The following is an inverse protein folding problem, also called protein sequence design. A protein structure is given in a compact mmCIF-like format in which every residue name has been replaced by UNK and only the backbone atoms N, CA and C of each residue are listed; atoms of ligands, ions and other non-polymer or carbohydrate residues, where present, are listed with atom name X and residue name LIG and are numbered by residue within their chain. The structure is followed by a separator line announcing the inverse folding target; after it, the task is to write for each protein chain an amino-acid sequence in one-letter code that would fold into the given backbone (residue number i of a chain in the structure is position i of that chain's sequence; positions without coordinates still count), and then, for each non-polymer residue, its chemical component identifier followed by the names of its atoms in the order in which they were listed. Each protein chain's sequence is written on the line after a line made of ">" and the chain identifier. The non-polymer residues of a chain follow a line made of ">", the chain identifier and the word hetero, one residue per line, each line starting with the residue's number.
data_IF_593248065374
#
_entry.id   IF_593248065374
#
_cell.length_a   1.000
_cell.length_b   1.000
_cell.length_c   1.000
_cell.angle_alpha   90.00
_cell.angle_beta   90.00
_cell.angle_gamma   90.00
#
_symmetry.space_group_name_H-M   'P 1'
#
loop_
_entity.id
_entity.type
_entity.pdbx_description
1 polymer ?
#
# COMPACT_ATOMS: atom_id res chain seq x y z
N UNK A 1 -44.27 32.72 -48.31
CA UNK A 1 -44.47 31.43 -48.57
C UNK A 1 -43.01 30.47 -48.55
N UNK A 2 -42.73 29.68 -48.02
CA UNK A 2 -41.51 28.50 -48.15
C UNK A 2 -40.85 28.64 -46.28
N UNK A 3 -41.35 27.61 -45.32
CA UNK A 3 -40.51 26.80 -44.21
C UNK A 3 -39.89 25.61 -45.00
N UNK A 4 -38.74 25.15 -45.16
CA UNK A 4 -38.70 24.20 -44.14
C UNK A 4 -36.93 23.95 -43.47
N UNK A 5 -36.70 23.34 -42.12
CA UNK A 5 -37.01 21.99 -41.74
C UNK A 5 -36.09 21.87 -40.71
N UNK A 6 -36.83 21.29 -39.56
CA UNK A 6 -36.22 21.09 -38.71
C UNK A 6 -34.43 20.06 -38.32
N UNK A 7 -33.51 20.41 -37.48
CA UNK A 7 -32.91 19.42 -37.43
C UNK A 7 -32.54 19.35 -35.99
N UNK A 8 -32.85 18.17 -35.58
CA UNK A 8 -32.45 18.16 -33.74
C UNK A 8 -30.66 17.78 -33.71
N UNK A 9 -30.23 18.83 -32.97
CA UNK A 9 -28.52 17.75 -32.15
C UNK A 9 -28.37 17.33 -31.45
N UNK A 10 -28.60 16.20 -31.68
CA UNK A 10 -28.29 15.35 -30.72
C UNK A 10 -26.96 15.73 -29.72
N UNK A 11 -26.75 16.35 -28.51
CA UNK A 11 -25.73 16.11 -27.38
C UNK A 11 -25.34 14.78 -26.98
N UNK A 12 -25.00 13.82 -27.43
CA UNK A 12 -24.69 12.81 -27.13
C UNK A 12 -23.78 13.02 -26.13
N UNK A 13 -23.77 13.10 -25.15
CA UNK A 13 -23.49 12.68 -23.45
C UNK A 13 -22.35 11.66 -23.67
N UNK A 14 -21.02 11.53 -24.41
CA UNK A 14 -20.01 10.86 -24.24
C UNK A 14 -19.20 10.55 -22.52
N UNK A 15 -20.04 9.98 -21.57
CA UNK A 15 -19.78 9.63 -20.52
C UNK A 15 -18.49 9.11 -21.20
N UNK A 16 -17.28 9.75 -20.91
CA UNK A 16 -15.98 8.57 -20.85
C UNK A 16 -16.12 8.45 -19.04
N UNK A 17 -16.14 7.19 -18.86
CA UNK A 17 -16.12 6.74 -17.36
C UNK A 17 -14.66 6.43 -17.18
N UNK A 18 -13.99 8.00 -16.37
CA UNK A 18 -12.90 7.62 -15.51
C UNK A 18 -13.49 6.53 -14.93
N UNK A 19 -12.88 5.44 -14.93
CA UNK A 19 -12.69 4.38 -14.56
C UNK A 19 -11.36 4.50 -13.17
N UNK A 20 -11.77 5.56 -12.05
CA UNK A 20 -10.48 5.64 -10.94
C UNK A 20 -10.32 4.05 -10.11
N UNK A 21 -9.44 3.41 -10.85
CA UNK A 21 -8.91 2.11 -10.34
C UNK A 21 -8.67 2.03 -9.01
N UNK A 22 -9.93 2.06 -7.84
CA UNK A 22 -9.43 2.22 -6.23
C UNK A 22 -7.88 1.99 -5.91
N UNK A 23 -7.82 2.89 -5.32
CA UNK A 23 -6.18 2.15 -4.55
C UNK A 23 -5.85 0.97 -3.87
N UNK A 24 -5.48 0.30 -4.18
CA UNK A 24 -5.29 -1.32 -3.69
C UNK A 24 -4.23 -1.02 -2.09
N UNK A 25 -5.26 -1.56 -1.05
CA UNK A 25 -4.89 -1.61 0.28
C UNK A 25 -4.28 -2.91 1.01
N UNK A 26 -3.85 -2.88 1.69
CA UNK A 26 -3.20 -4.09 2.34
C UNK A 26 -3.02 -4.37 3.78
N UNK A 27 -3.61 -4.30 4.96
CA UNK A 27 -3.37 -4.71 6.11
C UNK A 27 -2.69 -5.58 6.73
N UNK A 28 -1.73 -6.05 7.38
CA UNK A 28 -0.24 -6.98 7.85
C UNK A 28 -0.56 -6.93 9.23
N UNK A 29 -0.74 -8.36 9.86
CA UNK A 29 -0.47 -8.18 11.19
C UNK A 29 0.93 -8.69 11.34
N UNK A 30 1.92 -8.51 12.08
CA UNK A 30 3.62 -9.14 12.20
C UNK A 30 3.88 -9.28 13.18
N UNK A 31 4.76 -10.54 13.46
CA UNK A 31 5.59 -10.88 14.88
C UNK A 31 6.76 -10.97 14.31
N UNK A 32 7.46 -10.30 14.68
CA UNK A 32 8.81 -10.74 15.70
C UNK A 32 9.52 -12.13 15.13
N UNK A 33 10.25 -12.55 14.72
CA UNK A 33 11.04 -13.74 14.96
C UNK A 33 11.82 -13.90 15.47
N UNK A 34 12.74 -13.01 15.90
CA UNK A 34 13.92 -12.82 17.43
C UNK A 34 13.40 -11.73 17.52
N UNK A 35 13.36 -11.88 19.22
CA UNK A 35 12.41 -11.30 20.27
C UNK A 35 13.23 -9.41 20.12
N UNK A 36 13.37 -9.23 19.38
CA UNK A 36 13.50 -7.58 19.06
C UNK A 36 12.43 -7.02 18.86
N UNK A 37 12.26 -5.92 19.50
CA UNK A 37 10.73 -5.10 19.55
C UNK A 37 10.42 -3.91 18.47
N UNK A 38 11.58 -4.23 17.49
CA UNK A 38 11.58 -2.86 16.58
C UNK A 38 10.99 -3.78 15.39
N UNK A 39 9.83 -4.88 15.11
CA UNK A 39 9.32 -4.76 14.39
C UNK A 39 7.83 -4.72 14.27
N UNK A 40 7.15 -3.46 13.61
CA UNK A 40 6.46 -2.97 14.22
C UNK A 40 4.85 -4.58 14.09
N UNK A 41 4.08 -4.16 15.12
CA UNK A 41 3.22 -5.26 15.05
C UNK A 41 1.88 -5.08 13.67
N UNK A 42 1.59 -4.39 13.29
CA UNK A 42 0.68 -4.14 12.49
C UNK A 42 1.24 -2.85 11.22
N UNK A 43 1.23 -2.70 9.94
CA UNK A 43 0.73 -1.89 9.19
C UNK A 43 0.01 -1.79 8.07
N UNK A 44 -0.12 -0.71 7.42
CA UNK A 44 -0.73 -0.93 6.40
C UNK A 44 -0.28 -0.07 5.34
N UNK A 45 -0.77 -0.95 4.15
CA UNK A 45 0.57 -0.63 2.59
C UNK A 45 -1.06 -0.41 1.29
N UNK A 46 -0.53 1.07 1.29
CA UNK A 46 -1.09 1.61 0.18
C UNK A 46 -0.56 1.49 -1.36
N UNK A 47 -0.71 0.61 -2.33
CA UNK A 47 -0.21 0.89 -3.50
C UNK A 47 -0.98 2.14 -4.48
N UNK A 48 -0.06 2.46 -5.25
CA UNK A 48 -0.64 3.07 -6.43
C UNK A 48 -1.09 1.93 -7.23
N UNK A 49 -1.97 2.30 -8.21
CA UNK A 49 -2.97 1.64 -8.80
C UNK A 49 -1.78 0.72 -10.03
N UNK A 50 -0.68 1.60 -10.28
CA UNK A 50 0.27 0.31 -10.99
C UNK A 50 0.84 -0.05 -10.23
N UNK A 51 1.14 -0.39 -8.89
CA UNK A 51 1.55 -0.80 -8.48
C UNK A 51 3.28 -0.76 -8.42
N UNK A 52 3.73 0.36 -8.57
CA UNK A 52 4.89 1.32 -8.80
C UNK A 52 5.30 2.17 -7.75
N UNK A 53 4.34 2.44 -6.76
CA UNK A 53 4.29 3.02 -5.93
C UNK A 53 4.03 2.55 -4.56
N UNK A 54 4.32 2.82 -3.22
CA UNK A 54 3.32 2.96 -1.59
C UNK A 54 3.98 3.81 -0.68
N UNK A 55 2.45 3.60 0.13
CA UNK A 55 2.61 4.75 1.07
C UNK A 55 2.63 3.47 2.39
N UNK A 56 3.33 3.30 3.04
CA UNK A 56 3.36 2.62 4.54
C UNK A 56 2.98 3.55 5.50
N UNK A 57 1.99 2.92 6.63
CA UNK A 57 1.42 3.43 7.48
C UNK A 57 1.47 2.44 8.78
N UNK A 58 2.50 2.76 9.62
CA UNK A 58 3.01 1.99 10.70
C UNK A 58 1.79 2.62 11.88
N UNK A 59 0.97 1.63 12.45
CA UNK A 59 -0.16 1.98 13.32
C UNK A 59 0.13 2.28 14.79
N UNK A 60 2.10 1.29 15.45
CA UNK A 60 2.50 2.36 16.73
C UNK A 60 2.89 4.48 16.15
N UNK A 61 2.70 4.42 14.88
CA UNK A 61 3.68 5.37 15.02
C UNK A 61 2.76 6.83 14.16
N UNK A 62 1.53 6.14 13.83
CA UNK A 62 0.43 6.54 13.18
C UNK A 62 0.73 8.07 11.91
N UNK A 63 2.27 7.57 11.40
CA UNK A 63 2.92 8.01 10.32
C UNK A 63 2.86 7.50 8.86
N UNK A 64 2.14 8.24 7.95
CA UNK A 64 2.33 7.18 6.61
C UNK A 64 3.60 8.16 5.61
N UNK A 65 4.12 6.90 5.72
CA UNK A 65 5.32 7.09 4.80
C UNK A 65 5.84 6.84 3.29
N UNK A 66 6.24 7.22 2.28
CA UNK A 66 6.73 6.15 0.76
C UNK A 66 7.67 5.58 0.92
N UNK A 67 6.60 4.35 0.20
CA UNK A 67 7.66 2.87 0.33
C UNK A 67 8.54 3.15 -1.03
N UNK A 68 9.45 2.72 -1.51
CA UNK A 68 10.02 2.09 -2.93
C UNK A 68 9.41 1.13 -2.76
N UNK A 69 8.75 0.64 -4.24
CA UNK A 69 8.44 -0.68 -4.27
C UNK A 69 8.99 -1.30 -5.92
N UNK A 70 9.45 -2.48 -5.09
CA UNK A 70 10.68 -3.53 -6.72
C UNK A 70 9.46 -4.67 -7.35
N UNK A 71 8.63 -4.75 -8.15
CA UNK A 71 7.92 -5.64 -8.45
C UNK A 71 8.97 -6.94 -8.58
N UNK A 72 8.64 -8.24 -7.95
CA UNK A 72 9.91 -9.42 -8.12
C UNK A 72 9.22 -10.67 -8.87
N UNK A 73 7.56 -10.49 -9.07
CA UNK A 73 6.76 -11.57 -9.85
C UNK A 73 5.71 -10.57 -9.98
N UNK A 74 4.59 -11.54 -10.47
CA UNK A 74 3.33 -10.86 -10.36
C UNK A 74 2.93 -10.68 -9.45
N UNK A 75 2.94 -11.43 -8.02
CA UNK A 75 2.17 -11.47 -7.15
C UNK A 75 3.30 -11.31 -5.39
N UNK A 76 4.53 -10.51 -5.83
CA UNK A 76 5.61 -10.74 -5.17
C UNK A 76 6.12 -9.12 -5.00
N UNK A 77 5.87 -8.34 -4.32
CA UNK A 77 6.45 -6.77 -4.28
C UNK A 77 7.48 -6.62 -3.01
N UNK A 78 8.67 -6.22 -3.69
CA UNK A 78 9.77 -5.74 -2.59
C UNK A 78 9.94 -4.44 -2.09
N UNK A 79 9.27 -4.02 -0.73
CA UNK A 79 9.06 -2.54 -0.26
C UNK A 79 10.38 -2.28 0.47
N UNK A 80 10.55 -0.97 0.18
CA UNK A 80 12.02 0.00 1.46
C UNK A 80 11.58 0.94 1.73
N UNK A 81 11.18 1.61 3.01
CA UNK A 81 10.83 2.80 3.32
C UNK A 81 11.69 3.26 4.91
N UNK A 82 11.91 4.16 5.47
CA UNK A 82 12.54 4.78 6.59
C UNK A 82 11.48 5.78 6.78
N UNK A 83 11.02 5.67 8.82
CA UNK A 83 10.60 6.37 9.64
C UNK A 83 11.53 7.16 9.63
N UNK A 84 10.51 8.78 9.84
CA UNK A 84 11.28 9.99 9.85
C UNK A 84 12.00 9.83 11.76
N UNK A 85 13.12 10.66 11.55
CA UNK A 85 13.83 10.14 12.85
C UNK A 85 13.00 10.76 14.39
N UNK A 86 11.39 11.22 13.86
CA UNK A 86 11.29 11.47 15.32
C UNK A 86 10.47 10.63 15.32
N UNK A 87 10.00 9.12 15.10
CA UNK A 87 9.09 8.26 15.56
C UNK A 87 10.02 6.96 16.43
N UNK A 88 11.57 7.45 16.99
CA UNK A 88 11.98 7.13 17.65
C UNK A 88 12.94 7.46 18.81
N UNK A 89 11.96 7.71 19.95
CA UNK A 89 12.47 8.56 20.93
C UNK A 89 14.37 8.48 21.49
N UNK A 90 14.77 10.04 21.53
CA UNK A 90 15.65 9.92 22.49
C UNK A 90 17.43 9.46 22.65
N UNK A 91 18.03 8.94 21.26
CA UNK A 91 18.94 8.96 21.04
C UNK A 91 19.55 9.97 19.55
N UNK A 92 19.91 10.44 20.03
CA UNK A 92 20.35 12.04 19.28
C UNK A 92 21.58 11.22 18.58
N UNK A 93 21.42 10.68 17.37
CA UNK A 93 22.72 10.19 16.60
C UNK A 93 22.50 9.08 16.40
N UNK A 94 21.59 8.25 15.95
CA UNK A 94 21.08 6.72 15.50
C UNK A 94 20.74 7.08 14.54
N UNK A 95 21.26 6.44 13.08
CA UNK A 95 20.50 7.02 11.26
C UNK A 95 18.66 6.24 11.88
N UNK A 96 17.86 6.85 10.82
CA UNK A 96 16.54 6.39 10.83
C UNK A 96 16.36 4.89 10.89
N UNK A 97 15.90 4.27 11.01
CA UNK A 97 15.41 2.73 11.33
C UNK A 97 14.50 2.81 9.58
N UNK A 98 15.73 1.85 9.21
CA UNK A 98 15.43 1.44 7.43
C UNK A 98 14.45 0.27 7.65
N UNK A 99 13.69 -0.14 6.33
CA UNK A 99 12.92 -1.43 6.64
C UNK A 99 13.22 -2.17 5.27
N UNK A 100 12.58 -3.38 5.53
CA UNK A 100 12.93 -4.11 3.53
C UNK A 100 11.98 -4.98 4.35
N UNK A 101 10.76 -4.88 3.57
CA UNK A 101 9.60 -6.00 3.07
C UNK A 101 9.65 -7.01 2.30
N UNK A 102 8.99 -8.16 2.18
CA UNK A 102 8.29 -8.69 0.53
C UNK A 102 6.82 -9.20 1.17
N UNK A 103 6.22 -8.19 0.28
CA UNK A 103 4.30 -8.71 0.25
C UNK A 103 4.28 -9.68 -1.05
N UNK A 104 4.12 -11.11 -0.64
CA UNK A 104 3.36 -12.15 -1.62
C UNK A 104 1.82 -11.58 -1.87
N UNK A 105 1.03 -10.95 -2.55
CA UNK A 105 -0.29 -10.94 -2.41
C UNK A 105 -1.00 -12.15 -2.97
N UNK A 106 -0.85 -13.16 -3.43
CA UNK A 106 -0.49 -14.86 -3.94
C UNK A 106 -1.46 -15.22 -2.45
N UNK A 107 -0.44 -15.36 -1.36
CA UNK A 107 -0.70 -15.92 -0.51
C UNK A 107 -0.88 -15.15 0.94
N UNK A 108 -1.44 -14.01 0.50
CA UNK A 108 -1.55 -12.69 1.60
C UNK A 108 -0.40 -13.13 3.07
N UNK A 109 1.12 -13.08 2.54
CA UNK A 109 2.29 -13.15 3.57
C UNK A 109 2.91 -12.04 3.70
N UNK A 110 3.57 -11.60 4.33
CA UNK A 110 4.77 -10.45 4.21
C UNK A 110 6.01 -11.24 5.34
N UNK A 111 7.22 -10.67 4.91
CA UNK A 111 7.89 -10.82 5.51
C UNK A 111 9.06 -9.52 5.98
N UNK A 112 9.27 -8.87 6.96
CA UNK A 112 9.74 -7.66 7.23
C UNK A 112 11.20 -8.05 7.63
N UNK A 113 12.20 -6.83 7.42
CA UNK A 113 13.35 -6.76 8.32
C UNK A 113 13.78 -5.39 8.46
N UNK A 114 14.21 -4.97 10.01
CA UNK A 114 14.53 -3.47 10.47
C UNK A 114 16.09 -3.45 9.94
N UNK A 115 16.37 -2.86 9.16
CA UNK A 115 18.36 -2.48 8.36
C UNK A 115 18.58 -1.44 9.61
N UNK A 116 19.31 -1.11 10.80
CA UNK A 116 20.18 -0.66 10.87
C UNK A 116 21.22 -0.58 10.64
N UNK A 117 21.90 1.26 10.29
CA UNK A 117 22.97 1.47 10.20
C UNK A 117 24.03 1.18 11.40
N UNK A 118 24.31 0.01 11.92
CA UNK A 118 25.63 0.11 12.61
C UNK A 118 25.59 -1.13 13.38
N UNK A 119 26.51 -2.31 13.47
CA UNK A 119 27.34 -3.46 14.38
C UNK A 119 26.29 -4.18 13.70
N UNK A 120 27.20 -5.53 13.01
CA UNK A 120 26.97 -6.69 12.50
C UNK A 120 26.55 -7.97 13.28
N UNK A 121 25.73 -7.04 14.25
CA UNK A 121 24.25 -7.88 14.63
C UNK A 121 23.08 -8.53 13.86
N UNK A 122 23.02 -9.56 14.16
CA UNK A 122 21.44 -9.87 13.69
C UNK A 122 20.43 -8.84 13.18
N UNK A 123 19.87 -8.64 11.62
CA UNK A 123 18.73 -7.75 11.78
C UNK A 123 17.83 -8.21 12.53
N UNK A 124 16.58 -7.58 12.76
CA UNK A 124 15.58 -7.84 13.77
C UNK A 124 14.69 -8.09 12.56
N UNK A 125 14.37 -9.30 12.40
CA UNK A 125 13.17 -9.87 11.88
C UNK A 125 11.68 -10.49 11.95
N UNK A 126 10.88 -10.43 11.11
CA UNK A 126 9.05 -10.40 11.00
C UNK A 126 8.68 -11.06 10.22
N UNK A 127 7.75 -11.81 10.95
CA UNK A 127 6.54 -12.17 9.19
C UNK A 127 5.17 -11.67 10.09
N UNK A 128 4.16 -12.31 8.23
CA UNK A 128 2.78 -12.36 9.37
C UNK A 128 2.13 -12.26 8.36
N UNK A 129 0.76 -11.90 8.48
CA UNK A 129 -0.74 -12.22 7.50
C UNK A 129 -1.08 -11.06 7.14
N UNK A 130 -1.66 -10.75 6.15
CA UNK A 130 -2.20 -9.83 5.28
C UNK A 130 -3.22 -9.69 5.02
N UNK A 131 -4.41 -8.76 5.07
CA UNK A 131 -5.57 -8.43 4.54
C UNK A 131 -5.81 -7.56 3.48
N UNK A 132 -6.09 -8.10 2.44
CA UNK A 132 -6.63 -6.60 1.36
C UNK A 132 -7.99 -6.33 1.72
N UNK A 133 -7.46 -4.79 1.72
CA UNK A 133 -8.91 -4.02 2.36
C UNK A 133 -9.74 -3.47 1.33
N UNK A 134 -10.54 -4.00 0.79
CA UNK A 134 -11.43 -3.24 -0.19
C UNK A 134 -12.16 -1.86 0.18
N UNK A 135 -11.90 -1.08 -0.71
CA UNK A 135 -12.53 0.00 -0.31
C UNK A 135 -13.77 0.09 -1.00
N UNK A 136 -14.57 1.00 -0.36
CA UNK A 136 -16.31 0.94 -0.62
C UNK A 136 -16.60 0.68 -2.25
N UNK A 137 -16.03 1.57 -2.96
CA UNK A 137 -15.97 1.71 -4.57
C UNK A 137 -16.10 0.10 -5.29
N UNK A 138 -15.17 -0.94 -4.65
CA UNK A 138 -14.96 -1.79 -5.04
C UNK A 138 -16.36 -2.52 -4.48
N UNK A 139 -16.81 -2.75 -3.61
CA UNK A 139 -17.88 -3.33 -3.41
C UNK A 139 -19.19 -2.80 -4.05
N UNK A 140 -19.42 -1.49 -3.98
CA UNK A 140 -20.50 -1.28 -4.74
C UNK A 140 -20.46 -2.04 -6.40
N UNK A 141 -19.45 -1.83 -7.02
CA UNK A 141 -18.90 -2.39 -8.53
C UNK A 141 -19.21 -4.07 -8.34
N UNK A 142 -19.01 -4.72 -7.59
CA UNK A 142 -19.76 -6.11 -7.38
C UNK A 142 -21.48 -5.92 -7.05
N UNK A 143 -21.96 -5.29 -6.98
CA UNK A 143 -23.58 -4.99 -6.59
C UNK A 143 -24.34 -5.14 -7.57
N UNK A 144 -23.67 -4.60 -8.48
CA UNK A 144 -24.15 -4.29 -10.26
C UNK A 144 -24.58 -5.00 -11.20
N UNK A 145 -24.05 -6.76 -10.68
CA UNK A 145 -24.08 -7.77 -11.46
C UNK A 145 -25.55 -8.52 -11.31
N UNK A 146 -26.87 -7.97 -11.41
CA UNK A 146 -27.81 -8.97 -10.96
C UNK A 146 -28.86 -7.97 -11.10
N UNK A 147 -29.41 -7.73 -13.01
CA UNK A 147 -30.63 -7.24 -13.85
C UNK A 147 -30.28 -8.05 -14.71
#
# INVERSE_FOLDING_TARGET
>A
MGLPKCWVLALGFTLAGAGVLADTSFSCNLKPISGASWIPSRIKVHFSEDFTAAKVEDAAFGVSVPAKVVKRSETSFALSWSLPGLAVSAEAGKAEPRFRAVLNTANLKMSIQSVRTGDGAQLPRGSGSCQLQRTMSQLAQNGSEWH
#
